data_IF_510924886220
#
_entry.id   IF_510924886220
#
_cell.length_a   1.000
_cell.length_b   1.000
_cell.length_c   1.000
_cell.angle_alpha   90.00
_cell.angle_beta   90.00
_cell.angle_gamma   90.00
#
_symmetry.space_group_name_H-M   'P 1'
#
loop_
_entity.id
_entity.type
_entity.pdbx_description
1 polymer ?
#
# COMPACT_ATOMS: atom_id res chain seq x y z
N UNK A 1 13.34 7.19 -10.65
CA UNK A 1 12.12 8.03 -9.86
C UNK A 1 11.95 9.24 -9.79
N UNK A 2 11.38 10.20 -10.15
CA UNK A 2 11.00 11.35 -10.07
C UNK A 2 11.33 12.22 -8.40
N UNK A 3 12.46 12.91 -8.39
CA UNK A 3 12.85 13.47 -7.33
C UNK A 3 11.63 14.56 -6.70
N UNK A 4 10.92 14.75 -7.17
CA UNK A 4 9.89 16.21 -6.89
C UNK A 4 8.77 15.49 -6.28
N UNK A 5 8.73 13.62 -6.70
CA UNK A 5 7.76 13.45 -6.04
C UNK A 5 8.11 12.60 -4.41
N UNK A 6 9.35 12.11 -4.20
CA UNK A 6 9.66 12.07 -2.94
C UNK A 6 9.43 13.32 -2.31
N UNK A 7 10.41 14.06 -3.00
CA UNK A 7 10.86 15.50 -1.64
C UNK A 7 9.05 16.11 -1.09
N UNK A 8 7.84 15.86 -2.43
CA UNK A 8 6.58 15.75 -1.84
C UNK A 8 6.29 15.25 -0.78
N UNK A 9 6.64 13.41 -0.82
CA UNK A 9 6.27 13.03 0.27
C UNK A 9 6.74 13.38 1.40
N UNK A 10 8.17 13.66 1.70
CA UNK A 10 9.26 14.18 2.49
C UNK A 10 8.23 15.03 3.40
N UNK A 11 8.07 16.05 2.62
CA UNK A 11 7.15 17.36 3.45
C UNK A 11 5.78 17.19 3.75
N UNK A 12 4.91 15.79 3.16
CA UNK A 12 3.60 15.42 4.11
C UNK A 12 4.20 14.97 5.34
N UNK A 13 5.26 13.98 5.44
CA UNK A 13 5.52 13.43 6.30
C UNK A 13 5.99 14.46 7.52
N UNK A 14 6.88 14.95 7.18
CA UNK A 14 7.27 16.25 8.03
C UNK A 14 6.22 17.05 8.78
N UNK A 15 4.86 17.53 7.63
CA UNK A 15 3.80 17.98 8.62
C UNK A 15 3.03 17.93 9.26
N UNK A 16 3.49 16.32 9.08
CA UNK A 16 2.12 15.33 9.78
C UNK A 16 2.70 14.69 10.59
N UNK A 17 3.84 14.65 11.35
CA UNK A 17 4.37 13.75 12.28
C UNK A 17 4.28 13.28 13.61
N UNK A 18 2.86 14.01 14.16
CA UNK A 18 1.65 13.36 15.03
C UNK A 18 0.97 12.39 14.39
N UNK A 19 0.91 12.30 13.08
CA UNK A 19 -0.51 11.73 12.79
C UNK A 19 -0.17 10.59 12.18
N UNK A 20 -1.27 9.18 12.17
CA UNK A 20 -1.17 8.03 11.63
C UNK A 20 -1.21 8.30 10.00
N UNK A 21 0.08 7.56 9.03
CA UNK A 21 0.08 7.64 8.01
C UNK A 21 -0.37 6.63 7.31
N UNK A 22 -0.85 6.40 6.23
CA UNK A 22 -1.22 4.91 5.52
C UNK A 22 -1.01 5.47 3.97
N UNK A 23 0.31 5.19 3.45
CA UNK A 23 0.30 5.09 1.77
C UNK A 23 -0.24 3.95 1.29
N UNK A 24 -1.16 4.40 0.72
CA UNK A 24 -1.99 3.40 0.14
C UNK A 24 -1.76 3.65 -1.54
N UNK A 25 -1.45 2.29 -2.26
CA UNK A 25 -1.60 2.36 -4.09
C UNK A 25 -1.58 0.74 -4.02
N UNK A 26 -1.96 0.18 -5.74
CA UNK A 26 -1.88 -0.83 -6.02
C UNK A 26 -0.38 -1.52 -5.91
N UNK A 27 -0.10 -2.67 -6.72
CA UNK A 27 0.79 -3.12 -6.77
C UNK A 27 1.77 -2.54 -7.75
N UNK A 28 2.73 -2.31 -7.78
CA UNK A 28 3.46 -1.89 -8.99
C UNK A 28 3.51 -0.52 -9.22
N UNK A 29 3.08 0.09 -7.99
CA UNK A 29 3.03 1.84 -7.91
C UNK A 29 4.78 1.99 -7.04
N UNK A 30 5.69 1.70 -7.23
CA UNK A 30 6.76 1.82 -6.29
C UNK A 30 7.05 2.05 -5.36
N UNK A 31 6.08 1.40 -4.30
CA UNK A 31 6.26 1.25 -2.98
C UNK A 31 7.51 1.36 -2.34
N UNK A 32 8.03 0.24 -2.48
CA UNK A 32 9.34 -0.40 -1.78
C UNK A 32 10.48 0.70 -2.09
N UNK A 33 10.59 0.81 -3.72
CA UNK A 33 11.28 1.97 -4.06
C UNK A 33 11.34 3.30 -3.46
N UNK A 34 10.13 3.83 -3.46
CA UNK A 34 9.58 4.98 -2.24
C UNK A 34 10.37 4.78 -0.58
N UNK A 35 9.85 3.58 -0.27
CA UNK A 35 10.66 3.49 1.04
C UNK A 35 12.29 3.82 0.97
N UNK A 36 12.92 2.95 -0.07
CA UNK A 36 14.21 2.88 0.44
C UNK A 36 14.49 4.27 -0.30
N UNK A 37 14.53 5.48 -1.25
CA UNK A 37 14.52 6.51 -1.49
C UNK A 37 14.38 7.67 -0.11
N UNK A 38 13.15 7.44 0.48
CA UNK A 38 12.71 8.14 1.57
C UNK A 38 13.63 7.61 2.63
N UNK A 39 13.93 6.77 2.87
CA UNK A 39 15.05 6.26 4.36
C UNK A 39 13.83 5.91 5.27
N UNK A 40 12.48 6.24 5.10
CA UNK A 40 11.51 6.13 6.48
C UNK A 40 10.25 5.29 5.78
N UNK A 41 9.75 4.95 6.58
CA UNK A 41 8.27 3.52 6.09
C UNK A 41 8.71 2.26 6.36
N UNK A 42 7.41 2.05 6.64
CA UNK A 42 7.51 0.49 7.02
C UNK A 42 6.46 -0.06 5.51
N UNK A 43 7.05 -1.40 5.14
CA UNK A 43 6.71 -2.13 4.68
C UNK A 43 4.88 -3.05 4.96
N UNK A 44 3.96 -2.92 4.20
CA UNK A 44 3.43 -3.73 5.34
C UNK A 44 3.60 -5.55 5.15
N UNK A 45 3.45 -5.52 3.94
CA UNK A 45 4.08 -7.22 3.80
C UNK A 45 5.37 -7.63 4.59
N UNK A 46 6.14 -6.65 4.90
CA UNK A 46 7.44 -7.03 5.73
C UNK A 46 7.06 -6.78 7.15
N UNK A 47 6.17 -6.00 7.45
CA UNK A 47 5.24 -6.36 8.66
C UNK A 47 4.87 -6.96 9.08
N UNK A 48 3.66 -7.89 8.58
CA UNK A 48 2.45 -8.07 9.01
C UNK A 48 3.72 -10.10 8.83
N UNK A 49 3.81 -10.41 8.03
CA UNK A 49 4.67 -11.90 8.21
C UNK A 49 5.24 -12.20 9.71
N UNK A 50 5.95 -11.21 10.15
CA UNK A 50 6.62 -11.95 11.49
C UNK A 50 5.69 -12.19 12.33
N UNK A 51 4.01 -11.55 12.69
CA UNK A 51 3.13 -11.99 13.45
C UNK A 51 2.36 -12.86 12.79
N UNK A 52 2.69 -13.44 11.97
CA UNK A 52 1.32 -14.43 11.63
C UNK A 52 1.89 -15.54 12.24
N UNK A 53 1.52 -16.90 12.69
CA UNK A 53 1.07 -17.85 13.02
C UNK A 53 2.08 -18.45 11.60
N UNK A 54 2.36 -20.03 11.88
CA UNK A 54 3.05 -20.90 11.24
C UNK A 54 1.81 -21.33 9.97
N UNK A 55 0.59 -21.39 10.56
CA UNK A 55 -0.48 -22.03 10.20
C UNK A 55 -0.90 -20.90 9.26
N UNK A 56 -1.05 -19.57 9.84
CA UNK A 56 -1.88 -18.19 9.16
C UNK A 56 -0.38 -18.34 7.55
N UNK A 57 0.81 -18.00 8.08
CA UNK A 57 1.60 -17.54 6.58
C UNK A 57 1.57 -19.25 5.83
N UNK A 58 1.21 -19.99 6.29
CA UNK A 58 1.48 -21.42 5.27
C UNK A 58 0.22 -21.24 4.08
N UNK A 59 -1.29 -21.10 5.24
CA UNK A 59 -2.29 -20.45 4.19
C UNK A 59 -2.31 -19.47 3.82
N UNK A 60 -1.58 -18.07 3.47
CA UNK A 60 -1.70 -16.78 2.81
C UNK A 60 -0.54 -17.02 1.44
N UNK A 61 0.28 -18.65 1.76
CA UNK A 61 1.67 -18.20 1.19
C UNK A 61 1.35 -19.32 -0.28
N UNK A 62 -0.04 -20.14 -0.02
CA UNK A 62 -0.37 -20.71 -0.97
C UNK A 62 -0.56 -20.98 -2.29
N UNK A 63 -0.25 -21.46 -3.52
CA UNK A 63 -0.58 -21.35 -4.70
C UNK A 63 -1.06 -22.12 -5.52
N UNK A 64 -2.10 -21.71 -6.75
CA UNK A 64 -2.83 -20.29 -7.04
C UNK A 64 -2.94 -19.27 -5.95
N UNK A 65 -2.83 -18.21 -5.79
CA UNK A 65 -3.49 -17.19 -5.05
C UNK A 65 -5.06 -17.17 -5.63
N UNK A 66 -5.89 -17.66 -4.18
CA UNK A 66 -7.30 -17.52 -4.37
C UNK A 66 -8.11 -15.82 -3.84
N UNK A 67 -9.19 -15.95 -4.25
CA UNK A 67 -10.06 -14.98 -3.34
C UNK A 67 -10.05 -14.66 -1.80
N UNK A 68 -10.37 -15.80 -1.48
CA UNK A 68 -10.75 -16.68 -0.17
C UNK A 68 -9.11 -16.43 0.53
N UNK A 69 -8.27 -16.78 0.06
CA UNK A 69 -6.69 -16.08 0.53
C UNK A 69 -6.51 -14.51 0.52
N UNK A 70 -6.79 -14.19 -0.65
CA UNK A 70 -6.94 -12.94 -0.36
C UNK A 70 -7.67 -11.87 0.74
N UNK A 71 -8.57 -12.14 0.93
CA UNK A 71 -9.68 -12.09 2.21
C UNK A 71 -8.95 -12.34 3.50
N UNK A 72 -8.57 -13.76 3.68
CA UNK A 72 -7.81 -14.19 4.44
C UNK A 72 -6.63 -12.92 4.80
N UNK A 73 -5.88 -12.74 4.03
CA UNK A 73 -4.82 -11.88 4.28
C UNK A 73 -5.19 -10.49 4.69
N UNK A 74 -6.36 -10.51 4.58
CA UNK A 74 -6.94 -8.62 4.19
C UNK A 74 -7.06 -8.61 5.89
N UNK A 75 -8.16 -9.61 6.32
CA UNK A 75 -8.46 -10.10 8.02
C UNK A 75 -7.41 -9.84 8.69
N UNK A 76 -5.87 -10.51 8.60
CA UNK A 76 -4.99 -10.52 9.53
C UNK A 76 -4.46 -9.32 9.21
N UNK A 77 -4.33 -8.52 8.26
CA UNK A 77 -3.76 -7.10 8.12
C UNK A 77 -4.29 -6.17 9.66
N UNK A 78 -5.72 -6.35 9.01
CA UNK A 78 -6.79 -5.18 9.94
C UNK A 78 -6.50 -5.99 11.03
N UNK A 79 -6.42 -7.08 11.59
CA UNK A 79 -6.74 -7.40 13.47
C UNK A 79 -5.27 -7.30 13.75
N UNK A 80 -3.90 -7.40 13.40
CA UNK A 80 -2.59 -7.71 13.81
C UNK A 80 -1.89 -6.35 13.68
N UNK A 81 -2.18 -5.51 12.44
CA UNK A 81 -1.45 -4.49 12.17
C UNK A 81 -2.30 -2.99 12.68
N UNK A 82 -1.59 -2.42 13.28
CA UNK A 82 -1.42 -1.15 13.52
C UNK A 82 -0.30 0.35 13.25
N UNK A 83 -1.34 1.33 12.95
CA UNK A 83 -0.29 2.27 12.34
C UNK A 83 0.58 3.19 13.56
N UNK A 84 1.53 3.55 13.59
CA UNK A 84 2.08 4.12 14.73
C UNK A 84 2.30 5.98 13.97
N UNK A 85 2.18 6.75 14.80
CA UNK A 85 2.45 8.05 14.75
C UNK A 85 3.87 8.44 14.17
N UNK A 86 4.20 8.93 13.23
CA UNK A 86 5.37 9.02 13.12
C UNK A 86 6.23 7.99 12.29
N UNK A 87 5.65 6.63 12.19
CA UNK A 87 5.78 5.32 11.06
C UNK A 87 4.26 5.30 10.20
N UNK A 88 5.16 5.96 9.17
CA UNK A 88 4.28 5.65 7.63
C UNK A 88 4.12 4.23 6.96
N UNK A 89 3.00 3.51 7.42
CA UNK A 89 3.23 2.19 6.25
C UNK A 89 2.26 2.57 5.30
N UNK A 90 3.08 1.08 4.62
CA UNK A 90 3.25 1.55 3.04
C UNK A 90 2.76 -0.08 2.65
N UNK A 91 1.33 0.34 1.67
CA UNK A 91 0.39 -1.11 1.88
C UNK A 91 -0.50 -0.43 0.49
N UNK A 92 -1.43 -2.32 0.58
CA UNK A 92 -2.70 -2.01 -0.34
C UNK A 92 -4.00 -2.24 0.21
N UNK A 93 -4.00 -2.26 1.79
CA UNK A 93 -5.07 -2.69 2.79
C UNK A 93 -5.31 -1.37 3.49
N UNK A 94 -6.13 -0.99 3.03
CA UNK A 94 -6.72 -0.05 4.33
C UNK A 94 -7.18 -0.41 5.64
N UNK A 95 -6.13 0.70 6.68
CA UNK A 95 -6.21 0.27 8.03
C UNK A 95 -6.55 1.66 8.58
N UNK A 96 -6.84 1.29 10.22
CA UNK A 96 -7.76 2.71 11.02
C UNK A 96 -6.49 3.47 10.98
N UNK A 97 -6.35 4.98 10.24
CA UNK A 97 -5.11 5.86 10.62
C UNK A 97 -6.07 7.43 10.43
N UNK A 98 -5.08 8.59 10.59
CA UNK A 98 -5.42 9.77 10.25
C UNK A 98 -5.33 10.15 9.53
N UNK A 99 -4.20 9.71 8.28
CA UNK A 99 -4.33 10.21 6.93
C UNK A 99 -3.81 9.14 5.99
N UNK A 100 -4.86 9.43 4.92
CA UNK A 100 -3.96 8.39 3.77
C UNK A 100 -3.30 9.29 2.75
N UNK A 101 -2.70 8.61 2.23
CA UNK A 101 -1.63 8.95 0.80
C UNK A 101 -1.94 8.14 0.14
N UNK A 102 -3.13 8.42 -1.10
CA UNK A 102 -3.36 7.54 -1.94
C UNK A 102 -2.36 7.71 -3.19
N UNK A 103 -1.65 6.83 -3.70
CA UNK A 103 -0.39 6.68 -5.18
C UNK A 103 -1.38 6.45 -6.09
N UNK A 104 -1.95 7.40 -6.44
CA UNK A 104 -2.41 6.80 -8.21
C UNK A 104 -1.88 6.62 -9.35
N UNK A 105 -2.60 5.44 -9.81
CA UNK A 105 -1.43 5.12 -11.27
C UNK A 105 -2.39 5.13 -12.45
N UNK A 106 -2.04 5.67 -13.35
CA UNK A 106 -3.32 5.60 -14.65
C UNK A 106 -2.84 4.26 -15.90
N UNK A 107 -3.87 4.06 -16.02
CA UNK A 107 -3.57 2.43 -16.85
C UNK A 107 -2.58 2.38 -17.30
N UNK A 108 -2.25 3.40 -18.32
CA UNK A 108 -1.40 2.95 -19.50
C UNK A 108 0.39 2.90 -18.64
N UNK A 109 0.91 3.32 -17.51
CA UNK A 109 1.71 3.01 -16.56
C UNK A 109 1.73 2.13 -16.08
N UNK A 110 0.41 1.50 -15.99
CA UNK A 110 0.30 0.58 -14.76
C UNK A 110 0.47 -0.51 -15.76
N UNK A 111 -0.31 -0.80 -16.75
CA UNK A 111 -0.05 -1.83 -18.14
C UNK A 111 1.26 -2.54 -18.09
N UNK A 112 2.05 -0.95 -18.39
CA UNK A 112 3.39 -0.85 -18.90
C UNK A 112 4.51 -1.69 -17.21
N UNK A 113 4.09 -1.18 -16.44
CA UNK A 113 4.67 -1.62 -15.15
C UNK A 113 4.30 -3.38 -15.13
N UNK A 114 3.24 -4.03 -15.19
CA UNK A 114 2.75 -5.13 -14.65
C UNK A 114 2.96 -6.01 -16.05
N UNK A 115 3.11 -5.42 -16.91
CA UNK A 115 4.72 -5.98 -18.62
C UNK A 115 5.65 -6.58 -17.93
N UNK A 116 6.37 -5.63 -17.41
CA UNK A 116 7.35 -5.42 -16.97
C UNK A 116 7.81 -6.61 -15.84
N UNK A 117 6.95 -6.53 -15.12
CA UNK A 117 7.08 -7.57 -13.70
C UNK A 117 6.22 -9.02 -13.37
N UNK A 118 5.79 -9.38 -15.08
CA UNK A 118 4.91 -10.51 -15.19
C UNK A 118 3.86 -10.22 -14.36
N UNK A 119 3.12 -9.22 -13.69
CA UNK A 119 2.20 -9.10 -13.24
C UNK A 119 0.72 -8.99 -13.83
N UNK A 120 -0.22 -9.51 -13.21
CA UNK A 120 -1.43 -9.29 -14.25
C UNK A 120 -2.01 -8.07 -13.86
N UNK A 121 -2.00 -7.34 -15.00
CA UNK A 121 -2.54 -6.31 -14.95
C UNK A 121 -4.16 -6.03 -14.98
N UNK A 122 -5.25 -6.85 -15.04
CA UNK A 122 -6.29 -6.88 -14.64
C UNK A 122 -6.52 -7.02 -12.79
N UNK A 123 -5.40 -7.80 -12.30
CA UNK A 123 -5.60 -7.95 -10.81
C UNK A 123 -4.80 -6.97 -10.40
N UNK A 124 -3.86 -5.94 -10.70
CA UNK A 124 -3.88 -4.91 -10.35
C UNK A 124 -4.64 -3.68 -10.42
N UNK A 125 -5.45 -3.82 -11.45
CA UNK A 125 -6.63 -2.67 -11.65
C UNK A 125 -7.52 -2.78 -10.73
N UNK A 126 -8.09 -3.93 -10.37
CA UNK A 126 -8.86 -4.44 -9.58
C UNK A 126 -8.70 -3.92 -8.10
N UNK A 127 -7.23 -4.40 -7.81
CA UNK A 127 -7.02 -3.90 -6.46
C UNK A 127 -7.05 -2.10 -6.32
N UNK A 128 -6.40 -1.25 -7.74
CA UNK A 128 -7.12 -0.18 -7.18
C UNK A 128 -8.24 0.29 -6.89
N UNK A 129 -9.06 -0.10 -8.00
CA UNK A 129 -10.48 0.48 -7.57
C UNK A 129 -11.37 -0.23 -6.31
N UNK A 130 -10.48 -1.30 -5.72
CA UNK A 130 -10.91 -1.82 -4.42
C UNK A 130 -10.61 -0.94 -3.36
N UNK A 131 -9.58 -0.31 -3.61
CA UNK A 131 -8.97 0.89 -2.90
C UNK A 131 -9.44 2.37 -2.90
N UNK A 132 -9.77 2.39 -4.25
CA UNK A 132 -10.77 4.09 -3.94
C UNK A 132 -11.87 3.21 -3.95
N UNK A 133 -12.81 2.16 -3.68
CA UNK A 133 -14.03 2.43 -3.00
C UNK A 133 -14.15 2.62 -1.84
N UNK A 134 -12.94 1.57 -1.16
CA UNK A 134 -12.82 1.66 0.56
C UNK A 134 -12.34 3.04 0.75
N UNK A 135 -11.71 4.24 0.16
CA UNK A 135 -11.52 5.39 0.65
C UNK A 135 -12.69 6.09 0.56
N UNK A 136 -13.38 5.94 -0.76
CA UNK A 136 -14.42 6.69 -0.48
C UNK A 136 -15.50 6.28 0.34
N UNK A 137 -15.49 4.95 1.41
CA UNK A 137 -16.35 4.77 2.32
C UNK A 137 -15.93 5.47 3.48
N UNK A 138 -14.48 6.14 3.54
CA UNK A 138 -13.88 5.91 5.09
C UNK A 138 -14.22 7.44 4.88
N UNK A 139 -14.07 8.04 6.42
CA UNK A 139 -14.04 9.28 6.65
C UNK A 139 -12.88 10.27 6.58
N UNK A 140 -11.70 9.48 6.42
CA UNK A 140 -10.42 9.67 6.96
C UNK A 140 -9.88 11.00 5.56
N UNK A 141 -8.80 11.63 6.24
CA UNK A 141 -8.40 12.49 5.64
C UNK A 141 -7.05 11.98 4.33
N UNK A 142 -7.42 12.13 3.48
CA UNK A 142 -6.88 11.92 1.71
C UNK A 142 -5.90 12.75 1.20
N UNK A 143 -4.74 12.56 0.73
CA UNK A 143 -4.16 13.16 -0.35
C UNK A 143 -3.95 12.48 -1.27
N UNK A 144 -4.07 12.38 -2.57
CA UNK A 144 -3.51 11.96 -3.76
C UNK A 144 -2.43 12.50 -4.47
N UNK A 145 -1.40 11.38 -4.94
CA UNK A 145 -0.34 12.10 -5.54
C UNK A 145 -0.70 11.19 -6.85
N UNK A 146 0.10 11.37 -8.20
CA UNK A 146 -0.29 10.83 -9.17
C UNK A 146 0.94 10.11 -9.22
N UNK A 147 1.26 9.29 -9.52
CA UNK A 147 2.63 8.29 -9.82
C UNK A 147 2.52 8.54 -11.07
N UNK A 148 4.04 8.68 -11.46
CA UNK A 148 4.39 9.68 -12.83
C UNK A 148 6.07 8.44 -12.72
N UNK A 149 6.72 8.29 -14.37
CA UNK A 149 7.75 7.68 -14.15
C UNK A 149 9.11 8.45 -13.68
#
# INVERSE_FOLDING_TARGET
>A
MNNKYVEELKGIFENNKDKRILVLGTTCTGKSTLIKSLGIGLDMDKVIFPLLTKEESDYVCQTPWTKEIGEKMTYLVKTKLKIQSGEPLFGTVLLDCDLIIYLHINDELLKKRTDLRNVDFINAKNMQTEIEEEIEKSNIEVITLEVTE
#
